data_IF_750603050121
#
_entry.id   IF_750603050121
#
_cell.length_a   1.000
_cell.length_b   1.000
_cell.length_c   1.000
_cell.angle_alpha   90.00
_cell.angle_beta   90.00
_cell.angle_gamma   90.00
#
_symmetry.space_group_name_H-M   'P 1'
#
loop_
_entity.id
_entity.type
_entity.pdbx_description
1 polymer ?
#
# COMPACT_ATOMS: atom_id res chain seq x y z
N UNK A 1 -8.11 19.87 55.76
CA UNK A 1 -9.31 20.12 54.63
C UNK A 1 -8.76 21.05 53.67
N UNK A 2 -8.21 20.36 52.45
CA UNK A 2 -7.82 21.27 51.39
C UNK A 2 -8.56 21.81 50.52
N UNK A 3 -8.96 22.85 50.40
CA UNK A 3 -10.05 23.35 49.37
C UNK A 3 -9.39 23.26 47.92
N UNK A 4 -10.14 22.49 47.77
CA UNK A 4 -10.02 21.93 46.05
C UNK A 4 -10.34 23.18 44.93
N UNK A 5 -9.61 24.04 43.95
CA UNK A 5 -9.52 24.82 43.56
C UNK A 5 -11.07 24.60 42.80
N UNK A 6 -12.27 25.38 43.01
CA UNK A 6 -13.54 25.70 42.06
C UNK A 6 -13.17 25.87 40.84
N UNK A 7 -13.60 24.80 39.96
CA UNK A 7 -13.25 25.19 37.72
C UNK A 7 -14.06 26.55 38.14
N UNK A 8 -12.86 27.12 37.33
CA UNK A 8 -13.60 28.45 37.05
C UNK A 8 -14.95 28.13 35.76
N UNK A 9 -15.65 28.75 36.10
CA UNK A 9 -16.99 28.89 35.22
C UNK A 9 -16.73 29.07 33.49
N UNK A 10 -15.69 29.22 33.03
CA UNK A 10 -15.15 29.85 31.54
C UNK A 10 -15.36 28.73 30.56
N UNK A 11 -15.82 28.79 30.07
CA UNK A 11 -15.82 27.40 28.74
C UNK A 11 -14.60 27.29 28.24
N UNK A 12 -13.91 26.14 28.91
CA UNK A 12 -12.67 25.96 28.04
C UNK A 12 -13.13 26.24 26.72
N UNK A 13 -11.89 26.27 25.92
CA UNK A 13 -11.46 26.57 24.23
C UNK A 13 -12.34 25.52 23.64
N UNK A 14 -13.35 25.62 22.95
CA UNK A 14 -13.01 23.97 21.88
C UNK A 14 -12.55 23.78 21.44
N UNK A 15 -11.36 22.97 21.22
CA UNK A 15 -10.95 21.99 20.06
C UNK A 15 -11.99 21.68 18.79
N UNK A 16 -11.43 22.48 18.06
CA UNK A 16 -11.58 22.41 16.74
C UNK A 16 -10.72 21.59 15.53
N UNK A 17 -11.15 20.30 15.55
CA UNK A 17 -10.54 19.24 15.08
C UNK A 17 -11.09 19.72 13.14
N UNK A 18 -10.40 20.13 12.62
CA UNK A 18 -10.24 21.22 10.93
C UNK A 18 -10.34 19.91 9.86
N UNK A 19 -10.99 19.49 8.97
CA UNK A 19 -10.66 18.66 7.92
C UNK A 19 -10.47 17.57 8.39
N UNK A 20 -10.81 17.37 9.61
CA UNK A 20 -10.52 15.38 9.30
C UNK A 20 -11.79 14.81 9.28
N UNK A 21 -11.84 13.66 8.86
CA UNK A 21 -12.58 12.39 8.63
C UNK A 21 -13.10 12.15 10.31
N UNK A 22 -15.01 12.34 10.58
CA UNK A 22 -15.43 12.21 11.62
C UNK A 22 -15.21 10.52 11.99
N UNK A 23 -15.58 9.81 10.79
CA UNK A 23 -15.41 8.47 10.83
C UNK A 23 -13.68 7.80 11.41
N UNK A 24 -13.10 8.30 11.00
CA UNK A 24 -11.81 8.19 11.30
C UNK A 24 -11.50 7.99 13.23
N UNK A 25 -12.04 9.27 13.07
CA UNK A 25 -11.71 9.41 14.67
C UNK A 25 -12.97 8.99 15.40
N UNK A 26 -13.96 8.22 14.91
CA UNK A 26 -15.06 7.19 15.64
C UNK A 26 -14.67 5.80 15.81
N UNK A 27 -13.48 5.77 14.61
CA UNK A 27 -12.95 4.41 14.77
C UNK A 27 -11.36 4.57 15.50
N UNK A 28 -11.00 5.37 15.73
CA UNK A 28 -9.98 5.42 16.70
C UNK A 28 -10.57 5.90 18.39
N UNK A 29 -11.75 6.28 18.75
CA UNK A 29 -12.20 6.12 19.69
C UNK A 29 -12.90 4.71 20.40
N UNK A 30 -13.64 4.27 18.82
CA UNK A 30 -13.84 2.99 19.10
C UNK A 30 -13.07 1.64 19.63
N UNK A 31 -11.51 1.92 19.86
CA UNK A 31 -10.77 1.36 20.25
C UNK A 31 -10.15 1.50 21.76
N UNK A 32 -11.01 2.58 22.29
CA UNK A 32 -10.74 2.95 23.68
C UNK A 32 -11.73 2.67 24.32
N UNK A 33 -13.32 3.06 23.50
CA UNK A 33 -14.90 2.76 24.17
C UNK A 33 -15.27 1.88 23.72
N UNK A 34 -15.26 0.77 23.25
CA UNK A 34 -15.65 -0.01 22.99
C UNK A 34 -16.77 -0.55 23.77
N UNK A 35 -18.00 -0.89 23.60
CA UNK A 35 -19.45 -1.52 24.43
C UNK A 35 -19.75 -2.71 24.83
N UNK A 36 -18.46 -3.91 23.89
CA UNK A 36 -18.33 -5.47 24.39
C UNK A 36 -16.54 -5.00 24.78
N UNK A 37 -16.27 -5.35 25.68
CA UNK A 37 -15.18 -5.35 26.14
C UNK A 37 -14.20 -6.82 26.03
N UNK A 38 -14.70 -7.87 25.46
CA UNK A 38 -14.44 -8.77 25.19
C UNK A 38 -14.01 -9.00 23.77
N UNK A 39 -14.65 -8.11 22.71
CA UNK A 39 -14.33 -8.00 21.40
C UNK A 39 -13.74 -6.79 21.00
N UNK A 40 -12.50 -6.72 20.47
CA UNK A 40 -12.00 -5.79 19.27
C UNK A 40 -12.31 -5.11 18.27
N UNK A 41 -12.63 -4.32 17.61
CA UNK A 41 -13.24 -3.53 16.92
C UNK A 41 -12.70 -4.49 15.58
N UNK A 42 -13.89 -4.63 14.78
CA UNK A 42 -13.30 -5.46 13.56
C UNK A 42 -13.08 -3.96 12.62
N UNK A 43 -12.49 -3.18 11.49
CA UNK A 43 -12.46 -2.22 10.89
C UNK A 43 -12.40 -1.81 9.04
N UNK A 44 -13.48 -2.29 8.52
CA UNK A 44 -13.60 -1.88 7.07
C UNK A 44 -12.35 -1.21 6.50
N UNK A 45 -12.14 -1.13 5.20
CA UNK A 45 -10.74 -0.73 4.78
C UNK A 45 -11.05 0.42 4.52
N UNK A 46 -12.33 1.55 4.97
CA UNK A 46 -12.36 2.46 4.57
C UNK A 46 -12.17 3.03 5.91
N UNK A 47 -12.74 2.79 7.51
CA UNK A 47 -12.47 3.04 8.53
C UNK A 47 -10.86 2.86 8.95
N UNK A 48 -10.03 2.04 8.31
CA UNK A 48 -8.69 1.94 8.14
C UNK A 48 -8.13 2.82 7.47
N UNK A 49 -8.54 3.38 6.49
CA UNK A 49 -8.47 4.75 5.80
C UNK A 49 -8.19 5.79 6.05
N UNK A 50 -9.87 5.81 7.46
CA UNK A 50 -9.69 7.33 8.15
C UNK A 50 -8.87 6.86 9.41
N UNK A 51 -8.60 6.29 10.10
CA UNK A 51 -7.66 6.33 11.47
C UNK A 51 -6.48 6.73 10.43
N UNK A 52 -5.69 5.77 9.25
CA UNK A 52 -4.73 6.27 8.85
C UNK A 52 -4.21 7.63 8.46
N UNK A 53 -5.34 8.32 8.18
CA UNK A 53 -4.93 10.18 8.05
C UNK A 53 -4.98 10.89 8.99
N UNK A 54 -6.34 10.16 10.55
CA UNK A 54 -5.77 10.95 11.59
C UNK A 54 -4.87 10.48 11.86
N UNK A 55 -4.17 9.34 12.38
CA UNK A 55 -3.19 9.07 12.99
C UNK A 55 -1.93 9.67 12.23
N UNK A 56 -1.42 9.55 10.89
CA UNK A 56 -0.59 10.39 10.21
C UNK A 56 -0.41 12.03 10.96
N UNK A 57 -1.65 12.49 11.05
CA UNK A 57 -2.23 13.95 10.53
C UNK A 57 -1.37 14.50 12.01
N UNK A 58 -2.18 13.48 13.15
CA UNK A 58 -1.32 13.67 14.30
C UNK A 58 -0.02 12.74 15.32
N UNK A 59 0.86 12.28 14.54
CA UNK A 59 1.49 11.54 14.59
C UNK A 59 1.53 10.35 15.81
N UNK A 60 0.34 9.64 15.33
CA UNK A 60 0.27 8.80 16.23
C UNK A 60 0.92 7.01 15.16
N UNK A 61 2.26 7.05 15.64
CA UNK A 61 2.87 6.35 14.78
C UNK A 61 2.82 5.18 14.57
N UNK A 62 2.01 4.56 16.09
CA UNK A 62 2.10 2.90 16.60
C UNK A 62 0.62 2.57 15.87
N UNK A 63 -0.51 3.81 15.89
CA UNK A 63 -1.81 3.36 15.16
C UNK A 63 -1.17 3.60 13.74
N UNK A 64 -0.55 4.51 13.12
CA UNK A 64 -0.37 4.88 11.92
C UNK A 64 0.15 3.55 11.08
N UNK A 65 1.11 2.70 11.77
CA UNK A 65 2.07 1.84 11.05
C UNK A 65 0.80 0.14 11.22
N UNK A 66 0.14 0.35 12.53
CA UNK A 66 -1.21 -0.51 12.22
C UNK A 66 -2.15 -0.50 11.07
N UNK A 67 -2.33 0.50 11.00
CA UNK A 67 -3.24 0.89 9.82
C UNK A 67 -3.41 0.66 8.34
N UNK A 68 -1.92 0.94 8.06
CA UNK A 68 -1.04 0.87 6.81
C UNK A 68 -0.56 -0.84 6.80
N UNK A 69 -0.64 -1.51 7.97
CA UNK A 69 -0.63 -2.75 7.44
C UNK A 69 -2.39 -3.61 6.96
N UNK A 70 -2.84 -2.87 8.24
CA UNK A 70 -4.40 -3.57 7.72
C UNK A 70 -5.03 -3.19 6.75
N UNK A 71 -4.86 -2.42 6.06
CA UNK A 71 -5.11 -2.02 4.99
C UNK A 71 -4.89 -2.75 3.57
N UNK A 72 -3.13 -3.37 3.73
CA UNK A 72 -2.84 -3.98 2.95
C UNK A 72 -3.23 -5.68 3.24
N UNK A 73 -4.01 -6.08 4.17
CA UNK A 73 -4.50 -6.88 4.57
C UNK A 73 -6.15 -7.11 4.36
N UNK A 74 -6.62 -5.90 4.58
CA UNK A 74 -8.29 -6.28 4.54
C UNK A 74 -9.06 -6.50 3.74
N UNK A 75 -9.92 -7.07 3.99
CA UNK A 75 -10.77 -8.08 2.91
C UNK A 75 -12.60 -7.57 3.61
N UNK A 76 -12.98 -6.96 2.77
CA UNK A 76 -12.81 -6.41 0.93
C UNK A 76 -11.62 -5.35 1.29
N UNK A 77 -10.50 -5.46 0.03
CA UNK A 77 -9.52 -4.58 -0.30
C UNK A 77 -10.46 -2.97 0.01
N UNK A 78 -9.53 -1.86 0.47
CA UNK A 78 -10.16 -0.56 -0.08
C UNK A 78 -10.07 -0.35 -1.51
N UNK A 79 -10.89 0.52 -2.47
CA UNK A 79 -10.73 0.44 -4.01
C UNK A 79 -8.84 1.10 -4.55
N UNK A 80 -8.36 0.49 -5.23
CA UNK A 80 -7.20 0.43 -5.59
C UNK A 80 -7.05 2.56 -6.40
N UNK A 81 -7.78 3.22 -6.60
CA UNK A 81 -8.00 4.68 -6.71
C UNK A 81 -8.11 5.59 -5.43
N UNK A 82 -8.67 4.89 -4.33
CA UNK A 82 -8.42 5.37 -2.78
C UNK A 82 -7.45 5.46 -2.62
N UNK A 83 -6.65 4.16 -2.69
CA UNK A 83 -5.55 3.66 -1.75
C UNK A 83 -4.36 4.35 -2.99
N UNK A 84 -4.34 4.49 -3.88
CA UNK A 84 -3.42 5.66 -4.36
C UNK A 84 -3.29 7.06 -3.98
N UNK A 85 -4.58 7.56 -4.10
CA UNK A 85 -5.12 8.72 -3.36
C UNK A 85 -4.83 9.14 -1.74
N UNK A 86 -4.99 7.90 -1.14
CA UNK A 86 -4.67 7.64 0.28
C UNK A 86 -2.79 8.10 0.55
N UNK A 87 -2.46 7.11 -0.32
CA UNK A 87 -0.59 6.68 -0.27
C UNK A 87 -0.23 7.99 -0.69
N UNK A 88 -0.44 8.95 -1.44
CA UNK A 88 -0.43 10.61 -2.16
C UNK A 88 -0.14 11.25 -0.76
N UNK A 89 -1.60 11.30 -0.40
CA UNK A 89 -1.80 11.84 0.57
C UNK A 89 -0.95 11.94 2.01
N UNK A 90 -0.91 10.87 2.19
CA UNK A 90 0.46 10.07 3.54
C UNK A 90 2.16 9.67 3.13
N UNK A 91 2.11 10.26 1.83
CA UNK A 91 3.66 9.80 1.44
C UNK A 91 4.11 8.11 1.40
N UNK A 92 3.12 7.74 1.47
CA UNK A 92 3.16 5.78 1.55
C UNK A 92 3.34 5.16 0.03
N UNK A 93 4.73 5.14 0.19
CA UNK A 93 4.99 4.17 -0.90
C UNK A 93 4.93 3.21 -1.23
N UNK A 94 4.65 2.09 -0.21
CA UNK A 94 4.19 0.71 -0.69
C UNK A 94 3.02 0.55 -0.91
N UNK A 95 1.79 1.47 0.40
CA UNK A 95 0.69 1.14 -0.49
C UNK A 95 0.26 2.25 -1.94
N UNK A 96 1.23 2.82 -2.17
CA UNK A 96 0.85 3.37 -3.86
C UNK A 96 2.06 2.23 -4.57
N UNK A 97 2.57 1.24 -4.53
CA UNK A 97 3.19 0.37 -5.31
C UNK A 97 2.01 -0.14 -5.43
N UNK A 98 1.65 -0.78 -4.23
CA UNK A 98 0.70 -1.87 -4.84
C UNK A 98 -0.57 -2.12 -5.36
N UNK A 99 -1.07 -0.22 -5.22
CA UNK A 99 -2.12 0.31 -5.83
C UNK A 99 -1.96 0.76 -7.46
N UNK A 100 -0.77 0.91 -7.77
CA UNK A 100 -0.41 1.48 -8.86
C UNK A 100 -0.02 -0.29 -9.62
N UNK A 101 0.39 -1.07 -9.04
CA UNK A 101 0.52 -2.44 -9.62
C UNK A 101 -0.32 -3.20 -10.14
N UNK A 102 -1.42 -3.37 -8.87
CA UNK A 102 -2.85 -3.95 -9.29
C UNK A 102 -3.47 -2.97 -10.28
N UNK A 103 -3.87 -1.54 -10.24
CA UNK A 103 -4.25 -1.11 -11.63
C UNK A 103 -3.83 -1.26 -12.55
N UNK A 104 -2.13 -1.54 -12.72
CA UNK A 104 -1.98 -1.65 -14.04
C UNK A 104 -1.98 -2.98 -14.70
N UNK A 105 -2.75 -3.85 -14.29
CA UNK A 105 -3.21 -4.87 -14.47
C UNK A 105 -4.67 -5.29 -14.69
N UNK A 106 -5.57 -3.71 -14.46
CA UNK A 106 -7.26 -3.78 -14.69
C UNK A 106 -6.92 -2.83 -15.90
N UNK A 107 -8.43 -2.62 -16.48
CA UNK A 107 -8.95 -1.09 -17.27
C UNK A 107 -9.30 -0.02 -15.79
N UNK A 108 -8.40 1.00 -16.36
CA UNK A 108 -8.66 2.72 -15.69
C UNK A 108 -9.77 2.89 -16.34
N UNK A 109 -10.59 4.07 -15.78
CA UNK A 109 -11.89 4.46 -16.30
C UNK A 109 -11.60 5.98 -16.43
N UNK A 110 -11.66 7.22 -17.19
CA UNK A 110 -11.05 8.11 -17.47
C UNK A 110 -11.63 9.27 -16.00
N UNK A 111 -12.40 8.53 -15.49
CA UNK A 111 -12.92 9.45 -14.03
C UNK A 111 -11.84 9.11 -12.87
N UNK A 112 -11.39 7.71 -12.84
CA UNK A 112 -10.49 7.25 -12.28
C UNK A 112 -8.65 7.87 -12.41
N UNK A 113 -8.92 8.13 -13.72
CA UNK A 113 -7.65 8.13 -14.49
C UNK A 113 -7.09 10.41 -14.36
N UNK A 114 -8.31 10.80 -14.39
CA UNK A 114 -8.83 12.46 -13.95
C UNK A 114 -8.50 12.20 -12.11
N UNK A 115 -9.25 11.70 -11.35
CA UNK A 115 -8.68 11.71 -10.09
C UNK A 115 -7.31 11.11 -9.77
N UNK A 116 -6.41 10.55 -9.93
CA UNK A 116 -5.22 10.14 -9.59
C UNK A 116 -4.35 11.10 -10.09
N UNK A 117 -4.66 11.84 -11.43
CA UNK A 117 -4.02 12.97 -11.88
C UNK A 117 -2.43 12.27 -12.93
N UNK A 118 -2.38 13.46 -13.83
CA UNK A 118 -1.69 12.57 -14.88
C UNK A 118 0.09 12.09 -14.40
N UNK A 119 0.99 12.19 -13.79
CA UNK A 119 1.83 11.49 -13.05
C UNK A 119 1.60 10.11 -13.00
N UNK A 120 0.34 10.16 -11.90
CA UNK A 120 0.40 8.93 -11.63
C UNK A 120 -0.08 7.85 -12.19
N UNK A 121 -1.03 8.24 -13.56
CA UNK A 121 -1.93 7.23 -14.28
C UNK A 121 -0.67 7.14 -16.05
N UNK A 122 0.66 7.93 -16.29
CA UNK A 122 1.45 7.70 -16.50
C UNK A 122 2.18 6.89 -16.33
N UNK A 123 2.66 6.87 -15.00
CA UNK A 123 3.22 5.83 -14.12
C UNK A 123 2.60 4.15 -14.16
N UNK A 124 1.47 3.85 -14.07
CA UNK A 124 0.64 2.77 -14.35
C UNK A 124 0.64 2.80 -15.72
N UNK A 125 0.39 3.44 -16.42
CA UNK A 125 0.59 3.00 -17.94
C UNK A 125 2.31 2.65 -18.64
N UNK A 126 2.86 3.23 -17.73
CA UNK A 126 4.57 2.59 -17.92
C UNK A 126 4.88 0.93 -17.37
N UNK A 127 4.30 1.12 -15.65
CA UNK A 127 3.98 -0.31 -15.34
C UNK A 127 2.98 -1.44 -16.46
N UNK A 128 2.10 -0.88 -16.82
CA UNK A 128 1.41 -2.02 -17.71
C UNK A 128 1.63 -1.88 -19.31
N UNK A 129 2.35 -1.56 -19.43
CA UNK A 129 3.46 -1.45 -21.15
C UNK A 129 4.21 -2.88 -20.59
N UNK A 130 5.43 -2.66 -19.47
CA UNK A 130 6.05 -3.40 -18.93
C UNK A 130 5.56 -4.98 -18.80
N UNK A 131 4.54 -5.11 -18.33
CA UNK A 131 3.80 -6.55 -18.40
C UNK A 131 3.90 -7.12 -20.03
N UNK A 132 4.75 -8.29 -20.06
CA UNK A 132 4.74 -8.78 -20.92
C UNK A 132 3.90 -9.61 -21.69
N UNK A 133 3.52 -9.79 -23.02
CA UNK A 133 1.89 -10.02 -23.69
C UNK A 133 1.86 -11.40 -23.34
N UNK A 134 1.15 -11.90 -22.59
CA UNK A 134 0.56 -13.48 -22.78
C UNK A 134 0.52 -13.90 -24.29
N UNK A 135 1.95 -14.49 -24.57
CA UNK A 135 1.82 -14.82 -25.92
C UNK A 135 0.76 -16.58 -26.13
N UNK A 136 -0.16 -15.99 -26.84
CA UNK A 136 -1.49 -17.41 -27.03
C UNK A 136 -0.76 -18.03 -27.91
N UNK A 137 0.12 -18.48 -28.62
CA UNK A 137 1.21 -19.17 -29.74
C UNK A 137 2.39 -18.94 -29.69
N UNK A 138 2.95 -19.56 -28.50
CA UNK A 138 4.22 -20.47 -28.37
C UNK A 138 3.52 -21.85 -28.31
N UNK A 139 4.02 -22.38 -29.86
CA UNK A 139 3.57 -23.85 -29.64
C UNK A 139 4.72 -24.57 -29.18
N UNK A 140 4.04 -25.59 -27.96
CA UNK A 140 4.85 -26.31 -27.05
C UNK A 140 5.95 -27.27 -28.23
N UNK A 141 7.03 -26.61 -28.14
CA UNK A 141 7.93 -27.49 -29.26
C UNK A 141 9.24 -28.34 -27.93
N UNK A 142 8.63 -29.07 -27.60
CA UNK A 142 9.56 -30.35 -27.12
C UNK A 142 11.13 -29.84 -26.97
N UNK A 143 11.25 -29.54 -25.73
CA UNK A 143 12.69 -30.13 -25.04
C UNK A 143 14.27 -30.12 -26.37
N UNK A 144 14.96 -29.20 -25.84
CA UNK A 144 15.91 -29.29 -26.28
C UNK A 144 17.48 -28.54 -25.25
N UNK A 145 17.48 -29.68 -24.29
CA UNK A 145 18.56 -29.62 -23.15
C UNK A 145 19.39 -29.94 -24.25
N UNK A 146 20.55 -29.00 -23.91
CA UNK A 146 22.28 -29.12 -24.75
C UNK A 146 23.02 -28.62 -23.57
N UNK A 147 23.35 -29.12 -22.38
CA UNK A 147 24.38 -29.41 -21.96
C UNK A 147 25.20 -30.53 -22.81
N UNK A 148 26.39 -29.50 -22.95
CA UNK A 148 28.09 -29.90 -23.57
C UNK A 148 28.02 -30.84 -24.69
N UNK A 149 29.49 -30.09 -24.99
CA UNK A 149 30.47 -31.08 -25.70
C UNK A 149 31.26 -30.04 -26.68
N UNK A 150 32.74 -29.61 -25.89
CA UNK A 150 33.77 -29.99 -26.30
C UNK A 150 34.09 -29.56 -27.62
N UNK A 151 34.77 -28.29 -28.11
CA UNK A 151 35.62 -27.97 -28.90
C UNK A 151 37.01 -28.95 -28.54
N UNK A 152 37.34 -29.90 -28.83
CA UNK A 152 38.98 -30.14 -28.80
C UNK A 152 39.72 -29.91 -30.07
N UNK A 153 40.61 -29.22 -30.35
CA UNK A 153 41.31 -29.00 -31.64
C UNK A 153 42.57 -28.57 -30.49
N UNK A 154 44.22 -29.07 -30.96
CA UNK A 154 44.54 -30.17 -31.50
C UNK A 154 45.92 -30.62 -31.06
N UNK A 155 45.75 -31.80 -31.22
CA UNK A 155 47.19 -32.53 -31.26
C UNK A 155 48.57 -31.89 -30.96
N UNK A 156 49.82 -32.86 -30.49
CA UNK A 156 51.39 -32.89 -30.73
C UNK A 156 52.00 -31.48 -31.39
N UNK A 157 53.51 -31.72 -30.30
CA UNK A 157 54.30 -32.08 -30.82
C UNK A 157 55.71 -32.33 -29.64
N UNK A 158 56.53 -33.54 -28.97
CA UNK A 158 57.43 -33.91 -28.45
C UNK A 158 58.56 -33.16 -28.24
N UNK A 159 59.55 -32.82 -27.14
CA UNK A 159 60.62 -33.20 -26.54
C UNK A 159 60.99 -31.37 -26.74
N UNK A 160 62.12 -30.76 -26.34
CA UNK A 160 63.04 -31.56 -25.69
C UNK A 160 64.06 -30.63 -24.23
N UNK A 161 64.70 -31.43 -23.33
CA UNK A 161 65.52 -30.52 -22.30
C UNK A 161 66.25 -29.57 -22.64
N UNK A 162 66.37 -28.53 -21.75
CA UNK A 162 67.65 -27.77 -21.50
C UNK A 162 67.43 -27.32 -20.00
#
# INVERSE_FOLDING_TARGET
MLDAPQPDGRPSPSLTLTGDSIKGWEAILSLFYSEDYFALPVFTSDQWAGILRVSHKYMMDSLEEKARESLLKCQPPLDMVEMVLLAQEIDCNKLYEVACNTLAKSEITFDAAKRIGVSTFYNIISLKLAIPPKCRECPVGTASSMQHLQSRQGHQVLNLHQ
#
